data_IF_427360741664
#
_entry.id   IF_427360741664
#
_cell.length_a   1.000
_cell.length_b   1.000
_cell.length_c   1.000
_cell.angle_alpha   90.00
_cell.angle_beta   90.00
_cell.angle_gamma   90.00
#
_symmetry.space_group_name_H-M   'P 1'
#
loop_
_entity.id
_entity.type
_entity.pdbx_description
1 polymer ?
#
# COMPACT_ATOMS: atom_id res chain seq x y z
N UNK A 1 6.60 40.63 4.78
CA UNK A 1 8.25 39.84 4.68
C UNK A 1 7.84 38.48 4.46
N UNK A 2 7.58 38.31 3.19
CA UNK A 2 7.17 36.56 2.44
C UNK A 2 8.61 35.91 2.45
N UNK A 3 8.69 35.20 3.78
CA UNK A 3 9.63 34.03 3.21
C UNK A 3 9.76 33.59 1.88
N UNK A 4 10.29 34.01 0.82
CA UNK A 4 10.90 33.16 -0.31
C UNK A 4 11.86 31.68 0.32
N UNK A 5 11.29 30.44 0.76
CA UNK A 5 11.95 29.40 0.68
C UNK A 5 12.28 28.90 -0.94
N UNK A 6 13.06 28.67 -1.32
CA UNK A 6 13.23 28.42 -2.90
C UNK A 6 12.65 26.49 -2.14
N UNK A 7 11.85 26.45 -3.59
CA UNK A 7 11.78 25.01 -3.84
C UNK A 7 12.25 23.56 -3.35
N UNK A 8 14.01 24.06 -3.52
CA UNK A 8 15.21 23.17 -3.59
C UNK A 8 15.21 23.20 -1.54
N UNK A 9 14.91 23.84 -0.77
CA UNK A 9 15.08 24.29 0.34
C UNK A 9 14.01 23.88 0.93
N UNK A 10 12.87 23.67 0.60
CA UNK A 10 11.20 23.18 0.92
C UNK A 10 11.54 21.36 1.15
N UNK A 11 12.14 20.69 -0.70
CA UNK A 11 12.23 19.53 -0.97
C UNK A 11 12.95 18.80 0.15
N UNK A 12 14.22 19.79 0.53
CA UNK A 12 15.27 18.88 1.84
C UNK A 12 14.27 18.86 3.07
N UNK A 13 14.18 19.97 3.68
CA UNK A 13 13.53 19.94 4.80
C UNK A 13 11.93 18.75 5.23
N UNK A 14 11.28 19.07 3.92
CA UNK A 14 10.27 18.04 4.36
C UNK A 14 10.67 16.49 3.91
N UNK A 15 11.74 16.70 3.22
CA UNK A 15 11.96 15.10 2.38
C UNK A 15 11.42 14.87 1.29
N UNK A 16 11.67 14.14 0.05
CA UNK A 16 11.48 14.01 -0.94
C UNK A 16 10.05 12.87 -1.12
N UNK A 17 9.08 12.92 0.48
CA UNK A 17 8.00 12.45 0.17
C UNK A 17 6.99 13.60 0.03
N UNK A 18 6.82 14.33 -0.05
CA UNK A 18 5.87 15.63 0.06
C UNK A 18 5.23 15.57 -0.89
N UNK A 19 5.44 15.54 -1.98
CA UNK A 19 5.03 15.27 -3.67
C UNK A 19 4.93 14.20 -4.17
N UNK A 20 5.35 13.03 -3.11
CA UNK A 20 5.46 11.32 -3.81
C UNK A 20 3.86 11.10 -4.22
N UNK A 21 3.46 11.67 -5.67
CA UNK A 21 2.24 10.96 -6.21
C UNK A 21 2.42 9.58 -5.66
N UNK A 22 0.63 9.64 -5.07
CA UNK A 22 0.07 8.47 -4.58
C UNK A 22 -0.01 7.40 -6.04
N UNK A 23 0.55 6.33 -5.94
CA UNK A 23 0.43 5.71 -6.81
C UNK A 23 -0.34 4.44 -6.99
N UNK A 24 -1.08 4.89 -8.52
CA UNK A 24 -2.12 4.51 -8.54
C UNK A 24 -2.19 2.85 -9.54
N UNK A 25 -2.85 1.95 -9.17
CA UNK A 25 -2.35 0.48 -9.33
C UNK A 25 -4.12 0.08 -9.83
N UNK A 26 -3.95 -0.11 -11.30
CA UNK A 26 -4.93 -1.26 -11.83
C UNK A 26 -5.16 -2.77 -11.38
N UNK A 27 -6.14 -3.81 -11.22
CA UNK A 27 -6.12 -4.88 -10.37
C UNK A 27 -5.51 -5.93 -11.30
N UNK A 28 -4.50 -5.47 -12.56
CA UNK A 28 -3.91 -6.34 -13.36
C UNK A 28 -2.08 -5.69 -12.62
N UNK A 29 -2.09 -4.30 -12.61
CA UNK A 29 -0.55 -4.44 -12.02
C UNK A 29 -0.83 -5.07 -10.36
N UNK A 30 -1.59 -4.75 -9.78
CA UNK A 30 -1.98 -5.33 -8.50
C UNK A 30 -1.74 -6.74 -8.06
N UNK A 31 -2.30 -6.87 -9.10
CA UNK A 31 -1.70 -9.37 -8.99
C UNK A 31 -0.18 -9.53 -9.71
N UNK A 32 0.75 -8.04 -9.58
CA UNK A 32 2.15 -8.59 -9.89
C UNK A 32 2.53 -8.82 -8.29
N UNK A 33 2.39 -7.98 -7.42
CA UNK A 33 2.70 -8.45 -6.32
C UNK A 33 1.89 -9.10 -5.01
N UNK A 34 1.68 -10.48 -5.68
CA UNK A 34 1.51 -11.50 -4.83
C UNK A 34 2.38 -12.08 -4.25
N UNK A 35 3.61 -10.99 -3.86
CA UNK A 35 4.46 -12.16 -2.80
C UNK A 35 5.68 -13.01 -3.37
N UNK A 36 4.94 -13.90 -4.40
CA UNK A 36 5.99 -14.83 -5.91
C UNK A 36 7.21 -14.27 -5.56
N UNK A 37 8.31 -15.17 -6.15
CA UNK A 37 9.29 -15.05 -6.62
C UNK A 37 10.44 -13.77 -5.76
N UNK A 38 10.02 -13.54 -4.43
CA UNK A 38 10.45 -12.63 -3.58
C UNK A 38 10.22 -10.88 -4.17
N UNK A 39 8.68 -10.95 -4.86
CA UNK A 39 8.47 -9.68 -5.51
C UNK A 39 7.57 -9.44 -3.89
N UNK A 40 7.15 -8.15 -3.77
CA UNK A 40 6.37 -7.69 -2.37
C UNK A 40 4.87 -8.49 -2.59
N UNK A 41 4.41 -8.56 -1.25
CA UNK A 41 3.01 -8.91 -1.17
C UNK A 41 1.94 -7.79 -0.99
N UNK A 42 1.23 -7.37 -1.71
CA UNK A 42 0.15 -6.07 -1.25
C UNK A 42 -1.43 -6.62 -1.39
N UNK A 43 -2.39 -6.08 -0.82
CA UNK A 43 -3.33 -6.01 -1.07
C UNK A 43 -4.28 -4.91 -0.67
N UNK A 44 -5.27 -4.78 -2.10
CA UNK A 44 -6.16 -3.45 -1.77
C UNK A 44 -7.56 -3.71 -0.44
N UNK A 45 -8.00 -2.74 0.13
CA UNK A 45 -8.54 -2.72 1.34
C UNK A 45 -9.54 -1.14 0.92
N UNK A 46 -11.04 -1.10 0.40
CA UNK A 46 -11.35 -0.01 0.26
C UNK A 46 -10.36 0.90 -0.59
N UNK A 47 -10.14 0.43 -1.66
CA UNK A 47 -9.14 1.08 -2.17
C UNK A 47 -8.34 1.75 -2.28
N UNK A 48 -7.63 1.02 -1.08
CA UNK A 48 -5.69 1.78 -0.47
C UNK A 48 -5.06 0.29 -0.65
N UNK A 49 -4.25 0.42 -1.62
CA UNK A 49 -3.19 -0.69 -1.51
C UNK A 49 -2.22 -0.74 -0.21
N UNK A 50 -2.50 -1.63 0.20
CA UNK A 50 -1.32 -2.29 1.87
C UNK A 50 -0.15 -3.04 1.45
N UNK A 51 0.80 -2.71 1.97
CA UNK A 51 2.28 -3.82 1.93
C UNK A 51 2.16 -4.34 3.25
N UNK A 52 2.01 -6.15 2.42
CA UNK A 52 2.03 -6.99 3.92
C UNK A 52 3.07 -7.68 3.76
N UNK A 53 4.22 -7.05 3.21
CA UNK A 53 5.25 -8.52 3.09
C UNK A 53 5.68 -8.61 4.02
N UNK A 54 5.66 -7.93 5.31
CA UNK A 54 6.28 -7.69 6.50
C UNK A 54 5.67 -8.38 7.55
N UNK A 55 4.27 -9.10 7.16
CA UNK A 55 3.01 -9.79 8.24
C UNK A 55 3.46 -11.01 7.90
N UNK A 56 3.99 -11.32 9.48
CA UNK A 56 4.24 -12.92 9.46
C UNK A 56 2.86 -13.45 8.97
N UNK A 57 1.80 -13.18 9.02
CA UNK A 57 0.53 -14.02 9.02
C UNK A 57 0.32 -14.49 7.05
N UNK A 58 0.70 -13.40 6.15
CA UNK A 58 0.99 -13.47 4.96
C UNK A 58 2.70 -13.92 4.37
N UNK A 59 3.28 -14.64 5.07
CA UNK A 59 4.45 -14.96 4.75
C UNK A 59 4.05 -16.21 3.50
N UNK A 60 4.83 -15.50 2.31
CA UNK A 60 4.30 -16.56 1.03
C UNK A 60 3.44 -16.07 0.08
N UNK A 61 2.49 -15.09 0.57
CA UNK A 61 1.68 -14.05 -0.04
C UNK A 61 0.22 -14.42 0.00
N UNK A 62 0.12 -15.48 1.22
CA UNK A 62 -1.39 -16.20 1.62
C UNK A 62 -1.83 -16.15 2.78
N UNK A 63 -2.60 -15.97 3.15
CA UNK A 63 -3.39 -15.99 4.72
C UNK A 63 -4.99 -16.25 4.41
N UNK A 64 -5.28 -17.23 5.51
CA UNK A 64 -6.62 -18.16 5.07
C UNK A 64 -7.26 -18.54 3.97
N UNK A 65 -6.63 -18.77 2.90
CA UNK A 65 -7.42 -19.02 1.42
C UNK A 65 -6.92 -17.97 0.69
N UNK A 66 -6.80 -16.78 1.23
CA UNK A 66 -6.49 -15.05 0.17
C UNK A 66 -5.23 -15.13 -0.43
N UNK A 67 -5.01 -15.02 -1.52
CA UNK A 67 -3.81 -14.51 -1.96
C UNK A 67 -3.39 -13.13 -2.14
N UNK A 68 -2.36 -12.45 -2.12
CA UNK A 68 -1.83 -11.09 -2.08
C UNK A 68 -2.30 -10.52 -3.74
N UNK A 69 -1.83 -9.80 -4.08
CA UNK A 69 -2.27 -9.22 -5.38
C UNK A 69 -3.72 -8.64 -5.69
N UNK A 70 -4.58 -8.74 -4.97
CA UNK A 70 -5.84 -8.41 -4.92
C UNK A 70 -6.33 -7.68 -3.89
N UNK A 71 -7.97 -7.22 -4.56
CA UNK A 71 -8.70 -6.28 -3.89
C UNK A 71 -9.69 -7.44 -2.59
N UNK A 72 -9.21 -7.43 -1.63
CA UNK A 72 -9.76 -8.34 -0.41
C UNK A 72 -10.71 -7.65 0.36
N UNK A 73 -11.36 -6.30 0.17
CA UNK A 73 -12.25 -5.77 1.26
C UNK A 73 -13.34 -6.34 1.59
N UNK A 74 -13.89 -7.77 0.76
CA UNK A 74 -14.81 -8.52 1.28
C UNK A 74 -14.93 -9.07 2.21
N UNK A 75 -13.15 -9.75 2.20
CA UNK A 75 -13.12 -10.93 2.90
C UNK A 75 -12.45 -10.06 3.67
N UNK A 76 -12.04 -8.95 3.96
CA UNK A 76 -11.56 -8.22 4.94
C UNK A 76 -12.48 -7.83 6.14
N UNK A 77 -13.33 -7.29 5.59
CA UNK A 77 -14.71 -6.99 6.29
C UNK A 77 -15.09 -8.16 6.87
N UNK A 78 -15.06 -9.39 6.74
CA UNK A 78 -15.82 -10.13 7.02
C UNK A 78 -15.17 -10.81 8.52
N UNK A 79 -13.79 -11.01 8.70
CA UNK A 79 -13.78 -11.30 9.73
C UNK A 79 -12.33 -10.12 10.64
N UNK A 80 -12.20 -9.00 10.11
CA UNK A 80 -10.91 -8.04 10.84
C UNK A 80 -12.26 -6.57 11.09
N UNK A 81 -11.40 -5.99 11.89
CA UNK A 81 -11.59 -4.14 11.93
C UNK A 81 -10.40 -3.64 11.31
N UNK A 82 -10.79 -2.32 10.52
CA UNK A 82 -10.06 -1.28 9.86
C UNK A 82 -8.87 -0.86 10.55
N UNK A 83 -8.66 -1.20 12.32
CA UNK A 83 -7.65 -0.69 13.14
C UNK A 83 -6.57 -1.80 12.86
N UNK A 84 -6.32 -2.98 12.28
CA UNK A 84 -5.75 -4.12 11.84
C UNK A 84 -4.92 -3.16 10.66
N UNK A 85 -5.16 -2.19 9.76
CA UNK A 85 -4.61 -1.63 8.61
C UNK A 85 -3.54 -0.46 9.08
N UNK A 86 -3.79 0.05 10.84
CA UNK A 86 -2.98 1.76 10.65
C UNK A 86 -1.86 1.72 10.69
N UNK A 87 -0.82 0.34 11.25
CA UNK A 87 0.35 0.44 10.96
C UNK A 87 0.97 -0.33 9.82
N UNK A 88 0.47 -0.55 8.81
CA UNK A 88 0.79 -1.16 7.53
C UNK A 88 1.35 -0.07 6.58
N UNK A 89 2.11 0.11 5.52
CA UNK A 89 2.56 0.98 4.97
C UNK A 89 1.32 0.89 3.50
N UNK A 90 1.23 2.58 3.30
CA UNK A 90 0.09 2.41 2.44
C UNK A 90 0.77 2.99 1.46
N UNK A 91 0.73 1.58 0.22
CA UNK A 91 1.58 2.14 -0.90
C UNK A 91 0.80 2.48 -2.34
N UNK A 92 -0.54 3.03 -2.20
CA UNK A 92 -1.07 3.60 -3.69
C UNK A 92 -2.44 3.36 -3.11
N UNK A 93 -3.23 3.58 -4.54
CA UNK A 93 -4.47 3.17 -4.41
C UNK A 93 -4.75 2.50 -5.87
N UNK A 94 -6.19 1.65 -5.01
CA UNK A 94 -6.68 0.71 -6.45
C UNK A 94 -7.90 1.37 -7.19
N UNK A 95 -7.05 2.19 -8.58
CA UNK A 95 -8.37 2.28 -9.63
C UNK A 95 -8.96 1.82 -10.27
N UNK A 96 -9.85 1.18 -10.73
CA UNK A 96 -10.97 0.79 -11.30
C UNK A 96 -10.65 1.02 -12.89
#
# INVERSE_FOLDING_TARGET
MALYFDLKTIEELIGHNYYRQQKEFTLQELAQFDGSNGKPAYVAIEGIVYDVSKVAEWAGGKHFGNTAGQDLTSEFKSCHVMTKLDKLPKVGILKE
#
